data_IF_221209186551
#
_entry.id   IF_221209186551
#
_cell.length_a   1.000
_cell.length_b   1.000
_cell.length_c   1.000
_cell.angle_alpha   90.00
_cell.angle_beta   90.00
_cell.angle_gamma   90.00
#
_symmetry.space_group_name_H-M   'P 1'
#
loop_
_entity.id
_entity.type
_entity.pdbx_description
1 polymer ?
#
# COMPACT_ATOMS: atom_id res chain seq x y z
N UNK A 1 44.94 -14.70 28.72
CA UNK A 1 43.74 -14.91 28.22
C UNK A 1 44.01 -15.30 26.50
N UNK A 2 44.36 -16.70 26.19
CA UNK A 2 45.41 -16.81 25.14
C UNK A 2 44.42 -16.71 23.89
N UNK A 3 45.69 -15.91 23.08
CA UNK A 3 45.18 -15.97 21.95
C UNK A 3 43.74 -16.52 20.35
N UNK A 4 44.50 -17.84 21.02
CA UNK A 4 43.84 -19.44 20.38
C UNK A 4 42.11 -19.51 20.59
N UNK A 5 40.98 -18.79 21.54
CA UNK A 5 40.12 -19.10 21.58
C UNK A 5 39.30 -18.88 20.60
N UNK A 6 39.09 -20.07 19.74
CA UNK A 6 37.77 -20.11 18.54
C UNK A 6 36.43 -20.66 19.10
N UNK A 7 35.44 -20.26 18.93
CA UNK A 7 34.08 -20.36 19.41
C UNK A 7 33.57 -21.60 18.05
N UNK A 8 32.85 -22.67 18.79
CA UNK A 8 32.62 -23.92 17.65
C UNK A 8 32.01 -23.29 16.71
N UNK A 9 31.88 -24.08 15.28
CA UNK A 9 31.26 -23.40 14.19
C UNK A 9 29.93 -24.54 14.11
N UNK A 10 28.45 -24.02 14.52
CA UNK A 10 27.19 -24.72 14.22
C UNK A 10 26.71 -24.61 12.77
N UNK A 11 26.55 -25.55 12.08
CA UNK A 11 25.26 -25.42 10.82
C UNK A 11 24.52 -24.56 10.93
N UNK A 12 24.31 -23.80 10.23
CA UNK A 12 23.12 -22.93 9.71
C UNK A 12 21.67 -23.93 9.19
N UNK A 13 20.20 -23.79 9.86
CA UNK A 13 19.80 -25.33 9.89
C UNK A 13 19.17 -24.65 8.11
N UNK A 14 18.71 -23.21 7.92
CA UNK A 14 17.92 -23.03 6.89
C UNK A 14 19.22 -21.85 5.91
N UNK A 15 20.08 -22.21 4.99
CA UNK A 15 20.85 -21.75 4.28
C UNK A 15 20.19 -19.98 3.20
N UNK A 16 20.10 -19.54 3.56
CA UNK A 16 19.93 -17.92 2.70
C UNK A 16 20.16 -18.01 1.53
N UNK A 17 20.70 -18.77 0.72
CA UNK A 17 21.07 -18.57 -0.27
C UNK A 17 22.41 -17.95 -0.75
N UNK A 18 22.89 -17.53 0.02
CA UNK A 18 23.52 -16.19 0.07
C UNK A 18 24.48 -16.70 0.54
N UNK A 19 25.99 -16.75 -0.05
CA UNK A 19 27.19 -17.66 0.65
C UNK A 19 28.11 -16.44 1.49
N UNK A 20 28.04 -15.10 1.10
CA UNK A 20 28.36 -14.32 1.88
C UNK A 20 28.04 -14.01 3.09
N UNK A 21 26.32 -13.87 3.08
CA UNK A 21 25.56 -13.82 3.98
C UNK A 21 25.75 -14.96 5.12
N UNK A 22 25.64 -16.19 4.98
CA UNK A 22 25.66 -17.62 5.31
C UNK A 22 27.04 -17.27 5.71
N UNK A 23 28.32 -17.12 5.39
CA UNK A 23 29.20 -16.85 5.97
C UNK A 23 29.23 -16.21 7.19
N UNK A 24 28.85 -14.94 7.38
CA UNK A 24 28.37 -13.86 8.38
C UNK A 24 27.56 -14.31 9.43
N UNK A 25 26.44 -15.24 9.29
CA UNK A 25 25.51 -15.69 10.26
C UNK A 25 26.59 -16.73 11.13
N UNK A 26 27.08 -17.47 10.24
CA UNK A 26 28.47 -18.73 10.54
C UNK A 26 28.63 -17.90 11.68
N UNK A 27 29.58 -16.64 11.50
CA UNK A 27 30.40 -16.25 12.31
C UNK A 27 29.89 -15.29 13.56
N UNK A 28 28.68 -15.07 13.17
CA UNK A 28 27.67 -14.64 14.45
C UNK A 28 27.14 -15.27 15.17
N UNK A 29 26.84 -16.57 14.60
CA UNK A 29 26.00 -17.78 15.54
C UNK A 29 27.50 -18.54 16.59
N UNK A 30 28.38 -18.27 16.26
CA UNK A 30 29.88 -19.12 16.92
C UNK A 30 30.17 -17.76 18.10
N UNK A 31 30.14 -16.57 17.90
CA UNK A 31 30.10 -15.13 18.61
C UNK A 31 29.05 -15.24 19.99
N UNK A 32 28.12 -15.51 18.97
CA UNK A 32 26.35 -15.60 20.90
C UNK A 32 26.85 -16.77 21.37
N UNK A 33 27.13 -17.97 20.55
CA UNK A 33 27.05 -19.55 21.78
C UNK A 33 28.52 -19.23 22.59
N UNK A 34 29.46 -18.40 21.98
CA UNK A 34 30.61 -18.54 22.93
C UNK A 34 30.35 -17.46 24.27
N UNK A 35 29.98 -16.37 23.82
CA UNK A 35 29.41 -15.47 24.88
C UNK A 35 28.39 -15.75 25.71
N UNK A 36 27.31 -16.50 25.33
CA UNK A 36 26.33 -17.53 26.03
C UNK A 36 27.02 -18.32 27.30
N UNK A 37 28.05 -19.11 26.71
CA UNK A 37 28.79 -20.20 27.33
C UNK A 37 29.60 -19.34 28.72
N UNK A 38 30.50 -18.36 28.43
CA UNK A 38 30.71 -17.40 28.97
C UNK A 38 29.84 -16.88 30.32
N UNK A 39 29.13 -15.77 29.81
CA UNK A 39 28.69 -14.83 30.85
C UNK A 39 26.92 -14.78 30.96
N UNK A 40 26.49 -16.54 30.42
CA UNK A 40 25.03 -16.93 30.30
C UNK A 40 23.98 -16.42 29.32
N UNK A 41 22.92 -16.76 29.57
CA UNK A 41 21.88 -16.53 28.57
C UNK A 41 22.05 -15.05 28.24
N UNK A 42 21.69 -14.15 27.22
CA UNK A 42 21.53 -12.79 27.10
C UNK A 42 19.96 -12.70 27.49
N UNK A 43 19.54 -11.51 28.26
CA UNK A 43 18.56 -11.49 28.96
C UNK A 43 17.37 -10.53 27.70
N UNK A 44 18.46 -9.72 27.01
CA UNK A 44 17.91 -8.81 25.58
C UNK A 44 18.43 -8.94 24.21
N UNK A 45 18.15 -9.37 23.32
CA UNK A 45 18.61 -9.17 22.67
C UNK A 45 18.16 -8.21 20.85
N UNK A 46 19.20 -6.97 20.63
CA UNK A 46 18.79 -6.25 19.92
C UNK A 46 19.29 -5.91 18.84
N UNK A 47 18.27 -6.27 17.80
CA UNK A 47 18.61 -6.88 15.79
C UNK A 47 18.41 -5.49 15.51
N UNK A 48 19.88 -4.88 15.03
CA UNK A 48 19.71 -4.22 14.04
C UNK A 48 19.16 -3.98 12.38
N UNK A 49 18.04 -3.97 11.95
CA UNK A 49 17.91 -4.26 10.50
C UNK A 49 17.92 -3.22 9.77
N UNK A 50 19.40 -3.31 8.75
CA UNK A 50 19.62 -2.56 8.21
C UNK A 50 18.46 -3.31 5.87
N UNK A 51 17.58 -2.75 5.99
CA UNK A 51 17.36 -2.44 4.98
C UNK A 51 17.40 -2.85 3.24
N UNK A 52 18.89 -1.65 3.35
CA UNK A 52 19.05 -2.21 2.19
C UNK A 52 20.57 -3.25 1.82
N UNK A 53 20.57 -4.14 1.07
CA UNK A 53 21.80 -4.73 1.33
C UNK A 53 21.74 -6.20 0.96
N UNK A 54 20.51 -6.74 1.46
CA UNK A 54 20.55 -8.41 2.36
C UNK A 54 19.83 -9.63 1.31
N UNK A 55 19.30 -8.40 0.19
CA UNK A 55 19.20 -9.45 -1.34
C UNK A 55 20.02 -9.95 -1.90
N UNK A 56 19.30 -11.39 -2.46
CA UNK A 56 20.57 -11.80 -3.10
C UNK A 56 20.65 -10.87 -4.37
N UNK A 57 21.71 -11.15 -5.63
CA UNK A 57 21.89 -9.73 -6.43
C UNK A 57 20.65 -10.41 -7.57
N UNK A 58 20.25 -11.47 -7.57
CA UNK A 58 18.54 -11.87 -8.43
C UNK A 58 17.44 -11.30 -7.85
N UNK A 59 17.61 -11.37 -6.59
CA UNK A 59 16.27 -10.01 -5.97
C UNK A 59 16.66 -9.27 -5.87
N UNK A 60 17.47 -8.56 -5.65
CA UNK A 60 17.73 -6.67 -6.19
C UNK A 60 17.11 -6.87 -7.79
N UNK A 61 18.04 -7.67 -8.62
CA UNK A 61 18.14 -7.64 -10.18
C UNK A 61 16.26 -7.81 -10.49
N UNK A 62 15.41 -8.83 -9.93
CA UNK A 62 14.21 -8.75 -10.00
C UNK A 62 13.32 -7.57 -9.68
N UNK A 63 13.41 -7.05 -8.30
CA UNK A 63 13.05 -5.41 -7.64
C UNK A 63 13.33 -4.11 -8.56
N UNK A 64 14.56 -4.00 -9.14
CA UNK A 64 14.95 -3.21 -10.09
C UNK A 64 14.21 -3.23 -11.67
N UNK A 65 14.00 -4.45 -12.00
CA UNK A 65 12.91 -5.22 -13.18
C UNK A 65 11.64 -4.67 -13.10
N UNK A 66 11.15 -4.69 -11.89
CA UNK A 66 9.56 -5.08 -11.12
C UNK A 66 9.52 -3.00 -11.18
N UNK A 67 10.70 -2.70 -10.66
CA UNK A 67 10.69 -0.76 -10.30
C UNK A 67 10.55 -0.50 -12.04
N UNK A 68 11.41 -0.66 -12.91
CA UNK A 68 11.76 -0.10 -13.99
C UNK A 68 10.12 -0.47 -15.08
N UNK A 69 9.35 -1.75 -15.11
CA UNK A 69 8.19 -2.43 -15.45
C UNK A 69 7.27 -0.93 -15.21
N UNK A 70 7.32 -0.67 -13.77
CA UNK A 70 6.24 0.13 -12.97
C UNK A 70 6.62 1.33 -13.24
N UNK A 71 7.82 1.87 -13.36
CA UNK A 71 8.01 3.63 -13.86
C UNK A 71 7.56 3.76 -15.68
N UNK A 72 7.98 3.15 -16.46
CA UNK A 72 7.23 2.58 -17.82
C UNK A 72 5.80 2.66 -17.90
N UNK A 73 4.82 1.75 -17.35
CA UNK A 73 3.41 1.50 -17.52
C UNK A 73 3.51 3.25 -16.59
N UNK A 74 3.80 3.88 -15.46
CA UNK A 74 3.27 4.90 -15.30
C UNK A 74 3.52 6.41 -16.19
N UNK A 75 4.69 6.70 -16.59
CA UNK A 75 5.29 7.52 -17.96
C UNK A 75 3.70 7.58 -18.91
N UNK A 76 3.54 6.08 -19.67
CA UNK A 76 2.64 5.95 -20.34
C UNK A 76 1.51 6.01 -20.10
N UNK A 77 0.89 6.10 -18.78
CA UNK A 77 -0.57 6.29 -18.79
C UNK A 77 -0.31 7.41 -18.17
N UNK A 78 0.64 8.49 -17.60
CA UNK A 78 0.61 10.31 -17.56
C UNK A 78 0.52 10.68 -19.04
N UNK A 79 1.27 10.08 -20.15
CA UNK A 79 1.44 10.19 -21.31
C UNK A 79 -0.10 10.41 -21.44
N UNK A 80 -0.61 9.17 -21.65
CA UNK A 80 -2.27 8.93 -22.05
C UNK A 80 -3.20 10.09 -21.45
N UNK A 81 -2.94 9.72 -20.04
CA UNK A 81 -3.52 11.25 -19.27
C UNK A 81 -3.55 12.48 -19.99
N UNK A 82 -2.52 13.39 -20.37
CA UNK A 82 -2.01 14.34 -21.04
C UNK A 82 -2.36 14.43 -22.13
N UNK A 83 -2.88 13.65 -22.61
CA UNK A 83 -3.49 13.72 -24.31
C UNK A 83 -4.80 13.50 -24.34
N UNK A 84 -5.70 12.74 -23.25
CA UNK A 84 -7.31 12.57 -23.48
C UNK A 84 -7.72 13.80 -22.61
N UNK A 85 -6.50 14.85 -21.99
CA UNK A 85 -7.24 15.77 -20.90
C UNK A 85 -6.98 17.36 -21.67
N UNK A 86 -6.10 16.91 -22.74
CA UNK A 86 -5.33 17.85 -23.25
C UNK A 86 -4.13 19.16 -22.16
N UNK A 87 -3.64 18.55 -21.37
CA UNK A 87 -2.44 18.64 -20.46
C UNK A 87 -1.54 19.58 -20.81
N UNK A 88 -1.21 20.92 -21.28
CA UNK A 88 0.64 21.04 -21.64
C UNK A 88 0.66 21.83 -20.68
N UNK A 89 1.23 20.61 -19.58
CA UNK A 89 1.96 21.05 -18.50
C UNK A 89 2.31 19.92 -17.63
N UNK A 90 3.54 20.47 -16.63
CA UNK A 90 3.70 19.61 -15.77
C UNK A 90 2.27 19.11 -14.57
N UNK A 91 2.51 17.40 -15.07
CA UNK A 91 1.40 16.27 -14.31
C UNK A 91 1.51 16.34 -12.98
N UNK A 92 1.01 16.44 -11.87
CA UNK A 92 1.39 16.25 -10.50
C UNK A 92 0.86 15.54 -9.86
N UNK A 93 1.34 14.29 -8.79
CA UNK A 93 1.00 13.33 -8.44
C UNK A 93 -0.39 13.21 -8.21
N UNK A 94 -0.95 14.47 -8.01
CA UNK A 94 -2.15 14.77 -7.22
C UNK A 94 -3.01 14.37 -8.28
N UNK A 95 -2.61 15.08 -9.43
CA UNK A 95 -3.83 14.39 -11.14
C UNK A 95 -3.93 13.32 -11.73
N UNK A 96 -2.48 12.78 -11.34
CA UNK A 96 -2.27 11.33 -11.54
C UNK A 96 -3.33 10.23 -10.71
N UNK A 97 -3.10 10.22 -9.36
CA UNK A 97 -4.02 9.64 -8.17
C UNK A 97 -5.46 9.77 -8.87
N UNK A 98 -6.24 11.42 -9.24
CA UNK A 98 -7.58 11.45 -9.36
C UNK A 98 -7.79 11.06 -11.27
N UNK A 99 -7.46 10.96 -11.98
CA UNK A 99 -7.53 10.36 -13.23
C UNK A 99 -7.22 8.64 -12.84
N UNK A 100 -6.19 8.29 -12.36
CA UNK A 100 -6.18 6.79 -12.02
C UNK A 100 -7.41 6.36 -11.18
N UNK A 101 -7.79 7.37 -10.31
CA UNK A 101 -9.44 7.04 -9.17
C UNK A 101 -10.70 6.82 -10.44
N UNK A 102 -10.67 8.04 -11.25
CA UNK A 102 -12.03 7.93 -12.34
C UNK A 102 -11.82 7.20 -13.43
N UNK A 103 -10.75 6.70 -13.77
CA UNK A 103 -10.95 5.47 -14.92
C UNK A 103 -11.05 4.22 -14.19
N UNK A 104 -10.14 3.96 -13.18
CA UNK A 104 -10.99 3.18 -12.77
C UNK A 104 -12.27 2.65 -11.61
N UNK A 105 -12.18 3.57 -11.64
CA UNK A 105 -14.05 3.79 -11.03
C UNK A 105 -15.14 4.20 -12.34
N UNK A 106 -15.14 3.92 -13.94
CA UNK A 106 -15.70 4.21 -14.82
C UNK A 106 -16.30 5.39 -14.94
N UNK A 107 -15.43 6.34 -14.25
CA UNK A 107 -15.71 7.99 -14.79
C UNK A 107 -17.24 8.18 -13.86
N UNK A 108 -17.55 7.29 -12.72
CA UNK A 108 -18.49 7.21 -11.94
C UNK A 108 -18.20 7.64 -9.82
N UNK A 109 -19.24 8.21 -9.15
CA UNK A 109 -19.07 8.57 -8.14
C UNK A 109 -18.74 7.24 -7.22
N UNK A 110 -18.04 6.81 -6.48
CA UNK A 110 -18.16 5.80 -5.92
C UNK A 110 -19.12 5.30 -4.75
N UNK A 111 -19.91 7.02 -4.39
CA UNK A 111 -20.98 6.54 -3.45
C UNK A 111 -22.34 6.37 -3.73
N UNK A 112 -22.53 7.34 -4.91
CA UNK A 112 -23.83 7.72 -5.37
C UNK A 112 -23.86 7.00 -6.97
N UNK A 113 -22.75 6.72 -7.79
CA UNK A 113 -23.45 6.42 -8.60
C UNK A 113 -23.16 7.40 -9.56
N UNK A 114 -23.10 8.47 -9.72
CA UNK A 114 -23.35 9.74 -10.30
C UNK A 114 -22.18 9.96 -11.29
N UNK A 115 -22.17 10.32 -12.47
CA UNK A 115 -20.67 10.28 -13.77
C UNK A 115 -20.57 11.87 -13.41
N UNK A 116 -19.34 11.26 -13.13
CA UNK A 116 -18.16 12.49 -12.82
C UNK A 116 -16.93 12.61 -13.90
N UNK A 117 -16.60 13.91 -14.22
CA UNK A 117 -15.52 14.04 -14.55
C UNK A 117 -14.55 14.75 -14.21
N UNK A 118 -13.14 14.96 -15.00
CA UNK A 118 -11.76 15.02 -14.28
C UNK A 118 -12.11 16.50 -13.60
N UNK A 119 -12.86 16.86 -13.87
CA UNK A 119 -12.98 18.13 -13.50
C UNK A 119 -13.92 18.66 -12.08
N UNK A 120 -14.87 17.73 -12.16
CA UNK A 120 -16.09 17.78 -11.37
C UNK A 120 -15.49 16.73 -10.03
N UNK A 121 -14.66 15.91 -10.36
CA UNK A 121 -13.95 14.50 -9.23
C UNK A 121 -13.37 15.17 -8.08
N UNK A 122 -13.51 14.97 -6.81
CA UNK A 122 -12.97 15.33 -5.69
C UNK A 122 -12.59 13.66 -5.26
N UNK A 123 -11.38 14.35 -4.65
CA UNK A 123 -10.93 13.05 -4.05
C UNK A 123 -11.30 12.55 -2.59
N UNK A 124 -11.82 11.96 -2.05
CA UNK A 124 -11.97 12.02 -0.41
C UNK A 124 -11.82 10.29 0.09
N UNK A 125 -11.09 10.85 1.60
CA UNK A 125 -11.16 9.20 2.35
C UNK A 125 -12.27 8.77 3.04
N UNK A 126 -11.76 7.46 2.10
CA UNK A 126 -13.21 6.47 2.50
C UNK A 126 -13.56 6.41 3.95
N UNK A 127 -12.89 6.15 4.67
CA UNK A 127 -11.87 6.24 6.18
C UNK A 127 -11.21 7.70 6.73
N UNK A 128 -12.08 8.59 7.24
CA UNK A 128 -11.15 9.65 7.86
C UNK A 128 -9.97 9.46 8.86
N UNK A 129 -9.43 9.96 9.12
CA UNK A 129 -8.48 9.47 10.14
C UNK A 129 -8.71 10.24 11.47
N UNK A 130 -8.55 9.65 12.62
CA UNK A 130 -8.78 10.47 14.00
C UNK A 130 -8.10 11.75 14.36
N UNK A 131 -6.94 11.86 13.91
CA UNK A 131 -6.12 12.92 13.89
C UNK A 131 -5.56 13.64 13.29
N UNK A 132 -6.89 13.76 12.03
CA UNK A 132 -6.86 14.85 10.90
C UNK A 132 -5.88 14.53 9.86
N UNK A 133 -4.67 13.85 10.42
CA UNK A 133 -3.63 12.97 8.88
C UNK A 133 -4.23 12.27 8.01
N UNK A 134 -3.92 12.62 6.50
CA UNK A 134 -4.33 11.57 5.37
C UNK A 134 -3.34 10.68 4.88
N UNK A 135 -3.78 9.28 4.74
CA UNK A 135 -2.49 8.61 4.13
C UNK A 135 -3.18 8.90 3.13
N UNK A 136 -2.41 9.02 2.15
CA UNK A 136 -2.73 8.72 0.38
C UNK A 136 -2.70 7.21 -0.56
N UNK A 137 -2.85 6.40 0.48
CA UNK A 137 -3.22 5.10 -0.01
C UNK A 137 -3.95 4.95 -0.86
N UNK A 138 -3.81 4.29 -1.89
CA UNK A 138 -5.07 4.67 -3.12
C UNK A 138 -6.06 3.06 -2.37
N UNK A 139 -5.95 2.32 -1.38
CA UNK A 139 -7.35 1.75 -1.00
C UNK A 139 -8.58 2.72 0.07
N UNK A 140 -7.47 3.75 0.36
CA UNK A 140 -8.52 5.09 1.19
C UNK A 140 -9.02 5.77 0.27
N UNK A 141 -8.64 5.80 -0.71
CA UNK A 141 -8.65 7.16 -2.06
C UNK A 141 -10.16 6.80 -2.99
N UNK A 142 -11.07 7.43 -3.13
CA UNK A 142 -12.09 7.36 -4.04
C UNK A 142 -12.53 8.83 -4.61
N UNK A 143 -12.89 8.35 -5.98
CA UNK A 143 -13.10 9.60 -6.99
C UNK A 143 -14.76 9.85 -6.38
N UNK A 144 -15.42 11.07 -6.07
CA UNK A 144 -16.51 11.34 -5.87
C UNK A 144 -17.01 12.52 -6.14
N UNK A 145 -18.43 12.64 -6.21
CA UNK A 145 -19.14 14.19 -6.74
C UNK A 145 -19.09 14.92 -5.96
N UNK A 146 -18.54 16.11 -5.57
CA UNK A 146 -18.72 17.50 -5.21
C UNK A 146 -19.64 17.06 -3.95
N UNK A 147 -21.16 16.73 -4.03
CA UNK A 147 -22.08 16.89 -3.20
C UNK A 147 -21.93 15.46 -2.41
N UNK A 148 -21.77 14.12 -2.23
CA UNK A 148 -21.29 13.24 -1.72
C UNK A 148 -20.07 13.45 -0.70
N UNK A 149 -18.61 14.44 -1.21
CA UNK A 149 -17.68 15.04 -0.73
C UNK A 149 -17.95 15.90 0.26
N UNK A 150 -19.21 16.95 0.11
CA UNK A 150 -19.56 17.75 1.26
C UNK A 150 -20.24 16.87 2.57
N UNK A 151 -21.24 16.03 1.92
CA UNK A 151 -22.02 15.68 2.89
C UNK A 151 -21.51 14.52 3.95
N UNK A 152 -20.33 13.99 3.04
CA UNK A 152 -20.09 12.85 4.22
C UNK A 152 -19.21 13.79 5.30
N UNK A 153 -18.54 14.63 4.88
CA UNK A 153 -17.26 15.03 5.58
C UNK A 153 -16.50 14.45 6.58
N UNK A 154 -15.82 14.25 7.80
CA UNK A 154 -14.96 13.19 8.41
C UNK A 154 -16.22 12.00 9.18
N UNK A 155 -16.71 11.62 9.03
CA UNK A 155 -17.48 10.48 9.01
C UNK A 155 -17.01 9.54 7.86
N UNK A 156 -16.61 8.04 8.55
CA UNK A 156 -16.57 6.93 7.75
C UNK A 156 -17.62 6.41 6.64
N UNK A 157 -17.59 5.92 6.14
CA UNK A 157 -18.01 5.69 4.66
C UNK A 157 -19.57 4.66 5.08
N UNK A 158 -19.14 3.98 5.79
CA UNK A 158 -20.57 3.04 6.13
C UNK A 158 -21.79 4.11 7.48
N UNK A 159 -21.06 4.65 8.16
CA UNK A 159 -21.98 5.64 8.95
C UNK A 159 -22.63 6.49 8.28
N UNK A 160 -22.07 7.20 7.35
CA UNK A 160 -22.61 7.96 7.01
C UNK A 160 -23.59 7.69 5.76
N UNK A 161 -23.29 6.43 4.58
CA UNK A 161 -24.41 5.66 4.44
C UNK A 161 -25.52 5.76 5.38
N UNK A 162 -25.50 4.82 5.90
CA UNK A 162 -26.53 4.82 6.80
C UNK A 162 -26.74 5.61 7.68
N UNK A 163 -27.12 7.18 7.59
CA UNK A 163 -27.26 8.17 8.05
C UNK A 163 -28.51 8.41 7.63
N UNK A 164 -29.63 9.56 7.81
CA UNK A 164 -30.43 10.20 7.36
C UNK A 164 -30.04 11.65 6.52
N UNK A 165 -28.72 11.91 6.49
CA UNK A 165 -27.40 12.79 5.81
C UNK A 165 -27.44 12.39 4.60
N UNK A 166 -27.50 10.99 4.40
CA UNK A 166 -27.09 10.31 2.82
C UNK A 166 -27.88 10.87 1.71
N UNK A 167 -26.97 11.33 0.86
CA UNK A 167 -27.74 11.32 -0.67
C UNK A 167 -28.56 10.50 -1.30
N UNK A 168 -29.68 10.78 -2.15
CA UNK A 168 -30.11 9.59 -2.89
C UNK A 168 -29.48 9.16 -3.47
N UNK A 169 -29.73 7.53 -3.61
CA UNK A 169 -28.31 6.19 -4.63
C UNK A 169 -27.24 5.93 -3.84
N UNK A 170 -27.03 6.65 -2.34
CA UNK A 170 -25.94 6.65 -1.64
C UNK A 170 -26.61 5.11 -0.72
N UNK A 171 -25.67 3.84 -0.98
CA UNK A 171 -26.00 2.94 -0.20
C UNK A 171 -24.63 2.19 -0.03
N UNK A 172 -24.51 1.26 1.02
CA UNK A 172 -23.28 0.86 1.45
C UNK A 172 -23.26 -0.87 0.13
N UNK A 173 -24.46 -1.24 0.19
CA UNK A 173 -24.34 -1.67 -1.11
C UNK A 173 -24.06 -1.90 -2.63
N UNK A 174 -24.92 -0.78 -2.94
CA UNK A 174 -24.36 -0.10 -3.92
C UNK A 174 -23.04 0.22 -4.62
N UNK A 175 -22.47 1.16 -3.57
CA UNK A 175 -21.11 1.06 -3.21
C UNK A 175 -19.88 -0.32 -3.33
N UNK A 176 -20.20 -1.16 -2.85
CA UNK A 176 -19.57 -2.67 -2.98
C UNK A 176 -19.87 -2.81 -4.33
N UNK A 177 -20.68 -2.79 -5.24
CA UNK A 177 -21.28 -3.52 -6.40
C UNK A 177 -20.60 -2.19 -7.53
N UNK A 178 -20.25 -1.07 -7.27
CA UNK A 178 -19.40 -0.54 -7.89
C UNK A 178 -17.94 -0.64 -7.65
N UNK A 179 -17.29 -0.97 -6.65
CA UNK A 179 -16.11 -1.34 -6.52
C UNK A 179 -15.85 -3.19 -7.52
N UNK A 180 -16.85 -3.91 -7.76
CA UNK A 180 -17.02 -4.94 -8.48
C UNK A 180 -17.04 -4.80 -9.90
N UNK A 181 -17.88 -3.50 -10.03
CA UNK A 181 -17.44 -3.24 -11.49
C UNK A 181 -15.93 -2.35 -11.65
N UNK A 182 -14.62 -2.13 -11.48
CA UNK A 182 -14.39 -1.46 -11.51
C UNK A 182 -13.02 -2.07 -12.48
N UNK A 183 -12.70 -0.97 -13.38
CA UNK A 183 -11.74 -1.43 -14.81
C UNK A 183 -10.60 -1.44 -13.91
N UNK A 184 -9.65 -2.48 -14.49
CA UNK A 184 -8.48 -3.12 -13.81
C UNK A 184 -7.10 -1.66 -14.61
N UNK A 185 -6.42 -1.26 -13.53
CA UNK A 185 -5.22 -0.22 -13.74
C UNK A 185 -4.45 -0.78 -14.32
N UNK A 186 -4.10 -0.04 -16.02
CA UNK A 186 -2.88 0.05 -16.41
C UNK A 186 -1.58 -0.10 -15.87
N UNK A 187 -1.03 -1.38 -15.54
CA UNK A 187 0.39 -1.77 -14.54
C UNK A 187 0.28 -2.01 -13.26
N UNK A 188 -1.09 -2.73 -13.22
CA UNK A 188 -1.59 -3.38 -12.25
C UNK A 188 -1.50 -4.95 -12.51
N UNK A 189 -1.51 -6.06 -11.27
CA UNK A 189 -1.43 -7.24 -11.88
C UNK A 189 -2.74 -7.83 -11.23
N UNK A 190 -4.00 -8.53 -11.90
CA UNK A 190 -4.70 -8.74 -11.70
C UNK A 190 -4.72 -9.19 -9.54
N UNK A 191 -4.09 -10.15 -9.48
CA UNK A 191 -3.66 -10.20 -8.14
C UNK A 191 -3.61 -9.22 -7.54
N UNK A 192 -2.56 -7.89 -7.64
CA UNK A 192 -2.74 -6.53 -7.15
C UNK A 192 -4.35 -5.51 -7.08
N UNK A 193 -4.80 -5.60 -8.13
CA UNK A 193 -5.79 -5.35 -8.48
C UNK A 193 -7.12 -5.65 -7.40
N UNK A 194 -7.08 -7.19 -7.57
CA UNK A 194 -8.08 -7.73 -6.57
C UNK A 194 -7.85 -7.78 -4.98
N UNK A 195 -6.79 -6.96 -4.67
CA UNK A 195 -6.17 -6.89 -3.20
C UNK A 195 -6.69 -5.77 -3.40
N UNK A 196 -6.68 -5.08 -4.00
CA UNK A 196 -7.22 -3.49 -3.75
C UNK A 196 -8.81 -3.71 -3.68
N UNK A 197 -8.99 -3.95 -4.71
CA UNK A 197 -10.81 -4.10 -4.10
C UNK A 197 -10.78 -4.60 -2.92
N UNK A 198 -10.87 -5.85 -2.68
CA UNK A 198 -11.23 -6.31 -1.21
C UNK A 198 -10.62 -5.22 0.05
N UNK A 199 -9.44 -4.33 -0.23
CA UNK A 199 -9.23 -3.59 0.89
C UNK A 199 -10.42 -2.33 1.19
N UNK A 200 -10.73 -1.54 -0.32
CA UNK A 200 -11.47 -0.92 -0.45
C UNK A 200 -12.93 -1.51 -0.17
N UNK A 201 -13.46 -2.54 0.10
CA UNK A 201 -14.49 -2.86 0.26
C UNK A 201 -13.94 -3.28 1.67
N UNK A 202 -13.17 -3.08 2.48
CA UNK A 202 -13.17 -3.58 3.54
C UNK A 202 -13.28 -1.94 4.30
N UNK A 203 -12.43 -1.09 3.96
CA UNK A 203 -12.49 0.41 4.45
C UNK A 203 -14.16 0.82 4.55
N UNK A 204 -15.20 0.52 3.21
CA UNK A 204 -16.33 0.49 3.00
C UNK A 204 -17.44 0.55 4.17
N UNK A 205 -16.63 -0.61 4.43
CA UNK A 205 -17.58 -1.86 5.75
C UNK A 205 -17.00 -0.50 7.25
N UNK A 206 -15.92 -0.09 7.20
CA UNK A 206 -15.33 0.50 8.72
C UNK A 206 -16.32 1.53 9.29
N UNK A 207 -16.46 1.08 9.94
CA UNK A 207 -17.65 2.14 11.36
C UNK A 207 -16.35 2.75 12.26
N UNK A 208 -15.61 2.70 12.03
CA UNK A 208 -14.38 3.55 13.08
C UNK A 208 -13.50 4.13 12.13
N UNK A 209 -12.73 5.76 12.78
CA UNK A 209 -11.69 6.46 11.75
C UNK A 209 -10.56 5.11 11.84
N UNK A 210 -9.90 5.38 11.20
CA UNK A 210 -8.83 4.62 10.72
C UNK A 210 -7.53 4.65 11.77
N UNK A 211 -7.55 3.90 12.43
CA UNK A 211 -6.59 3.68 13.94
C UNK A 211 -5.58 3.02 13.22
N UNK A 212 -4.39 3.78 12.98
CA UNK A 212 -3.07 2.73 12.27
C UNK A 212 -3.42 1.74 11.64
N UNK A 213 -3.55 1.23 10.66
CA UNK A 213 -3.86 0.09 9.55
C UNK A 213 -2.84 -0.34 9.77
N UNK A 214 -1.98 -1.11 10.86
CA UNK A 214 -0.88 -2.26 11.16
C UNK A 214 -1.48 -2.83 10.15
N UNK A 215 -0.87 -3.04 8.98
CA UNK A 215 -0.60 -4.13 7.53
C UNK A 215 -0.22 -5.51 8.04
N UNK A 216 -0.43 -6.02 9.54
CA UNK A 216 0.35 -7.26 9.51
C UNK A 216 -1.20 -7.69 10.61
N UNK A 217 -2.04 -8.64 9.44
CA UNK A 217 -2.42 -9.67 9.51
C UNK A 217 -2.44 -10.69 8.33
#
# INVERSE_FOLDING_TARGET
MGDDWKPAVEPIEAPTGNPAVDRVLKQVSRWLHAATDRWGEPTVINIEHARDGLGSERVARELMQANERRRKANAAAVASMAEKLNISGKIHRSDQIRYFALTRQNCQCLYCGTAITYSTAEMDHIVPRADGSSTNDRSNLAAVCRTCNHKKGAIPFAVWAASKQANEGVSLEGALERVDMWLQDNGMSKKQFKQLQREVKARLRSKKPDEEFDGRS
#
